data_IF_791733545401
#
_entry.id   IF_791733545401
#
_cell.length_a   1.000
_cell.length_b   1.000
_cell.length_c   1.000
_cell.angle_alpha   90.00
_cell.angle_beta   90.00
_cell.angle_gamma   90.00
#
_symmetry.space_group_name_H-M   'P 1'
#
loop_
_entity.id
_entity.type
_entity.pdbx_description
1 polymer ?
#
# COMPACT_ATOMS: atom_id res chain seq x y z
N UNK A 1 -26.78 -8.93 -0.66
CA UNK A 1 -25.32 -9.85 -0.93
C UNK A 1 -24.13 -9.13 -1.63
N UNK A 2 -22.81 -8.53 -0.89
CA UNK A 2 -22.21 -8.31 -1.34
C UNK A 2 -20.86 -9.37 -1.25
N UNK A 3 -20.16 -9.42 -2.97
CA UNK A 3 -18.93 -10.32 -2.72
C UNK A 3 -18.20 -9.72 -1.98
N UNK A 4 -17.87 -10.65 -1.39
CA UNK A 4 -16.27 -10.57 -0.15
C UNK A 4 -15.59 -10.55 -0.99
N UNK A 5 -14.58 -10.11 -1.30
CA UNK A 5 -13.77 -9.37 -1.77
C UNK A 5 -12.65 -10.33 -0.78
N UNK A 6 -12.06 -11.28 -2.00
CA UNK A 6 -11.30 -12.66 -1.46
C UNK A 6 -9.86 -12.39 -1.02
N UNK A 7 -8.87 -12.58 -0.75
CA UNK A 7 -7.30 -12.40 -0.66
C UNK A 7 -6.24 -12.12 -1.61
N UNK A 8 -7.04 -12.76 -2.71
CA UNK A 8 -6.54 -12.93 -4.12
C UNK A 8 -6.64 -11.76 -4.79
N UNK A 9 -7.86 -11.01 -4.43
CA UNK A 9 -8.41 -9.64 -5.14
C UNK A 9 -7.47 -8.48 -4.56
N UNK A 10 -7.44 -8.64 -3.05
CA UNK A 10 -7.01 -7.85 -2.17
C UNK A 10 -5.08 -8.02 -2.78
N UNK A 11 -4.64 -9.17 -2.51
CA UNK A 11 -3.35 -9.15 -3.16
C UNK A 11 -2.75 -8.63 -4.97
N UNK A 12 -3.83 -8.33 -5.72
CA UNK A 12 -3.69 -8.02 -7.35
C UNK A 12 -3.82 -6.31 -7.03
N UNK A 13 -4.60 -5.73 -6.05
CA UNK A 13 -4.62 -4.25 -5.34
C UNK A 13 -3.14 -3.75 -4.93
N UNK A 14 -2.57 -4.42 -4.52
CA UNK A 14 -1.60 -4.15 -3.51
C UNK A 14 -0.10 -4.24 -4.61
N UNK A 15 -0.46 -5.25 -5.61
CA UNK A 15 0.46 -5.24 -6.42
C UNK A 15 0.42 -4.07 -7.77
N UNK A 16 -0.61 -3.90 -8.26
CA UNK A 16 -1.24 -2.99 -9.05
C UNK A 16 -0.54 -1.52 -8.35
N UNK A 17 -0.88 -1.00 -7.62
CA UNK A 17 -1.06 0.18 -6.83
C UNK A 17 0.81 0.39 -6.24
N UNK A 18 1.43 -1.04 -6.01
CA UNK A 18 2.66 -0.81 -5.55
C UNK A 18 3.65 -0.64 -7.36
N UNK A 19 3.14 -1.03 -8.60
CA UNK A 19 3.72 -0.79 -9.82
C UNK A 19 3.13 -0.14 -10.48
N UNK A 20 1.83 0.81 -10.39
CA UNK A 20 1.68 2.15 -10.86
C UNK A 20 2.68 3.13 -9.68
N UNK A 21 2.84 2.92 -8.72
CA UNK A 21 3.84 3.76 -7.52
C UNK A 21 4.70 3.52 -8.00
N UNK A 22 5.91 3.00 -8.34
CA UNK A 22 7.06 2.52 -9.18
C UNK A 22 7.09 3.51 -10.56
N UNK A 23 6.10 3.48 -11.22
CA UNK A 23 6.11 3.86 -12.90
C UNK A 23 5.72 5.45 -12.20
N UNK A 24 5.09 5.89 -11.89
CA UNK A 24 4.95 7.60 -11.35
C UNK A 24 6.57 7.70 -10.70
N UNK A 25 7.38 6.87 -9.44
CA UNK A 25 8.24 7.66 -8.58
C UNK A 25 8.99 7.48 -9.93
N UNK A 26 9.58 6.46 -10.89
CA UNK A 26 10.61 6.56 -11.62
C UNK A 26 10.47 7.58 -12.96
N UNK A 27 8.90 8.42 -13.06
CA UNK A 27 9.14 9.33 -14.20
C UNK A 27 9.50 9.99 -13.37
N UNK A 28 8.55 10.80 -12.04
CA UNK A 28 9.33 11.98 -11.46
C UNK A 28 11.11 12.23 -10.87
N UNK A 29 11.18 10.79 -10.26
CA UNK A 29 12.84 10.86 -10.33
C UNK A 29 13.83 10.98 -11.55
N UNK A 30 13.11 10.50 -12.92
CA UNK A 30 13.65 10.81 -14.01
C UNK A 30 14.25 12.30 -14.18
N UNK A 31 12.69 13.41 -13.80
CA UNK A 31 12.74 14.40 -13.86
C UNK A 31 14.07 15.36 -13.48
N UNK A 32 13.43 14.73 -12.17
CA UNK A 32 14.66 15.40 -10.77
C UNK A 32 16.11 15.07 -11.15
N UNK A 33 16.19 13.90 -11.77
CA UNK A 33 18.08 13.74 -12.03
C UNK A 33 18.33 14.64 -13.21
N UNK A 34 17.91 14.81 -14.17
CA UNK A 34 17.56 15.79 -15.43
C UNK A 34 17.82 17.37 -14.64
N UNK A 35 17.15 17.69 -13.82
CA UNK A 35 17.27 19.41 -12.95
C UNK A 35 18.04 19.25 -12.10
N UNK A 36 19.05 17.97 -11.96
CA UNK A 36 19.88 17.73 -10.68
C UNK A 36 19.39 18.07 -9.48
N UNK A 37 18.11 17.69 -9.16
CA UNK A 37 17.54 17.91 -7.83
C UNK A 37 17.43 17.24 -6.89
N UNK A 38 18.55 17.41 -6.21
CA UNK A 38 18.81 16.60 -4.81
C UNK A 38 17.44 15.89 -4.03
N UNK A 39 16.34 17.20 -3.75
CA UNK A 39 15.82 16.87 -2.67
C UNK A 39 14.51 16.27 -3.42
N UNK A 40 14.67 16.02 -5.32
CA UNK A 40 13.46 15.20 -5.78
C UNK A 40 13.87 13.73 -5.82
N UNK A 41 15.28 14.23 -5.84
CA UNK A 41 15.74 12.49 -6.22
C UNK A 41 15.55 12.03 -4.86
N UNK A 42 15.64 12.19 -3.58
CA UNK A 42 15.88 11.42 -2.23
C UNK A 42 14.18 11.34 -2.29
N UNK A 43 13.40 12.29 -2.41
CA UNK A 43 11.56 12.01 -2.18
C UNK A 43 11.11 10.71 -3.16
N UNK A 44 12.03 10.91 -4.54
CA UNK A 44 11.54 9.90 -5.49
C UNK A 44 11.86 8.28 -5.13
N UNK A 45 12.84 8.54 -4.18
CA UNK A 45 13.73 6.93 -3.98
C UNK A 45 13.08 6.32 -2.81
N UNK A 46 12.60 7.29 -1.79
CA UNK A 46 11.65 6.64 -0.54
C UNK A 46 9.95 6.60 -1.47
N UNK A 47 9.57 7.28 -2.14
CA UNK A 47 8.43 6.76 -2.77
C UNK A 47 8.25 4.97 -3.62
N UNK A 48 9.51 4.94 -4.28
CA UNK A 48 9.97 4.10 -5.13
C UNK A 48 10.04 2.90 -3.51
N UNK A 49 10.67 3.21 -2.75
CA UNK A 49 10.60 2.42 -1.36
C UNK A 49 9.08 1.97 -0.86
N UNK A 50 8.88 2.76 -0.35
CA UNK A 50 7.52 2.51 -0.58
C UNK A 50 6.19 1.34 -1.59
N UNK A 51 6.57 1.59 -2.80
CA UNK A 51 5.73 1.30 -3.65
C UNK A 51 6.50 -0.19 -3.98
N UNK A 52 8.31 -0.58 -4.04
CA UNK A 52 8.32 -1.88 -3.86
C UNK A 52 7.76 -2.95 -2.29
N UNK A 53 7.70 -2.01 -1.48
CA UNK A 53 6.93 -2.36 -0.25
C UNK A 53 5.45 -2.71 -0.39
N UNK A 54 4.49 -1.99 -1.09
CA UNK A 54 3.54 -2.59 -1.71
C UNK A 54 3.28 -4.16 -2.69
N UNK A 55 4.38 -3.88 -3.31
CA UNK A 55 4.42 -5.23 -4.29
C UNK A 55 4.56 -6.38 -3.44
N UNK A 56 6.10 -6.18 -2.74
CA UNK A 56 6.18 -7.27 -1.52
C UNK A 56 4.65 -7.95 -0.57
N UNK A 57 4.01 -6.99 -0.29
CA UNK A 57 3.16 -7.49 0.60
C UNK A 57 2.09 -8.21 -0.15
N UNK A 58 1.91 -7.70 -1.21
CA UNK A 58 1.02 -8.43 -2.24
C UNK A 58 1.44 -9.60 -2.66
N UNK A 59 2.75 -10.08 -2.56
CA UNK A 59 3.09 -11.30 -2.56
C UNK A 59 2.96 -12.19 -1.22
N UNK A 60 2.92 -11.62 -0.49
CA UNK A 60 3.05 -12.54 1.16
C UNK A 60 2.22 -12.36 1.89
N UNK A 61 1.36 -11.51 1.25
CA UNK A 61 0.12 -11.24 2.34
C UNK A 61 -0.50 -12.30 3.15
N UNK A 62 -1.01 -13.50 2.62
CA UNK A 62 -1.62 -14.58 3.09
C UNK A 62 -0.78 -15.49 4.17
N UNK A 63 0.73 -14.95 4.30
CA UNK A 63 1.16 -15.00 5.39
C UNK A 63 1.62 -13.94 6.20
N UNK A 64 1.16 -13.09 5.89
CA UNK A 64 1.36 -11.56 6.95
C UNK A 64 0.28 -11.43 7.77
N UNK A 65 -0.87 -11.86 6.83
CA UNK A 65 -2.26 -11.60 7.83
C UNK A 65 -2.45 -12.66 8.46
N UNK A 66 -1.84 -13.59 8.71
CA UNK A 66 -2.28 -14.69 9.84
C UNK A 66 -0.66 -14.29 11.19
N UNK A 67 0.18 -13.92 10.83
CA UNK A 67 1.81 -13.71 11.41
C UNK A 67 1.73 -12.19 11.86
N UNK A 68 1.65 -11.28 11.05
CA UNK A 68 2.03 -9.63 11.62
C UNK A 68 0.71 -8.74 10.65
N UNK A 69 -0.19 -8.82 10.60
CA UNK A 69 -1.06 -7.83 10.03
C UNK A 69 -0.83 -6.44 10.38
N UNK A 70 -0.42 -6.16 11.80
CA UNK A 70 0.04 -4.92 12.51
C UNK A 70 0.94 -4.39 11.06
N UNK A 71 1.94 -5.14 10.56
CA UNK A 71 2.81 -4.88 9.93
C UNK A 71 3.10 -3.74 8.70
N UNK A 72 1.39 -5.08 8.20
CA UNK A 72 0.90 -4.15 7.34
C UNK A 72 0.21 -3.13 6.66
N UNK A 73 -0.46 -3.00 8.36
CA UNK A 73 -1.42 -1.46 8.96
C UNK A 73 -0.44 -0.29 9.21
N UNK A 74 1.11 -0.44 9.96
CA UNK A 74 1.84 0.50 9.80
C UNK A 74 2.57 1.06 8.29
N UNK A 75 2.75 -0.11 7.93
CA UNK A 75 3.13 0.25 6.29
C UNK A 75 1.94 1.26 5.27
N UNK A 76 0.47 0.98 5.71
CA UNK A 76 -0.58 2.04 5.16
C UNK A 76 -0.63 3.27 5.67
N UNK A 77 -0.44 3.33 7.32
CA UNK A 77 -0.05 4.55 7.75
C UNK A 77 1.05 5.56 7.45
N UNK A 78 2.37 4.71 7.32
CA UNK A 78 3.22 5.23 7.39
C UNK A 78 3.52 6.15 5.37
N UNK A 79 2.42 5.13 4.70
CA UNK A 79 2.32 5.66 3.38
C UNK A 79 1.66 6.70 2.90
N UNK A 80 -0.06 6.67 3.92
CA UNK A 80 -0.35 7.92 4.10
C UNK A 80 0.06 9.17 4.21
N UNK A 81 0.95 8.98 5.54
CA UNK A 81 1.58 9.90 6.32
C UNK A 81 2.26 10.80 5.21
N UNK A 82 3.39 9.95 4.56
CA UNK A 82 3.84 9.94 3.15
C UNK A 82 3.24 10.88 2.13
N UNK A 83 2.02 10.54 1.86
CA UNK A 83 1.36 11.10 0.76
C UNK A 83 0.88 11.96 0.74
N UNK A 84 0.71 12.66 2.33
CA UNK A 84 0.28 13.90 3.07
C UNK A 84 1.20 14.85 3.06
N UNK A 85 2.22 14.39 3.20
CA UNK A 85 3.83 15.36 3.31
C UNK A 85 4.32 15.85 2.10
N UNK A 86 4.08 14.66 1.39
CA UNK A 86 4.71 15.10 -0.22
C UNK A 86 4.14 15.94 -0.86
N UNK A 87 2.59 15.85 -0.76
CA UNK A 87 1.29 16.51 -1.28
C UNK A 87 1.85 18.36 -0.65
N UNK A 88 1.81 18.60 1.02
CA UNK A 88 2.20 19.55 1.15
C UNK A 88 3.34 20.31 0.38
N UNK A 89 4.88 19.34 0.59
CA UNK A 89 5.33 19.70 -0.45
C UNK A 89 5.59 20.34 -1.89
N UNK A 90 4.29 19.42 -2.33
CA UNK A 90 4.20 20.10 -3.41
C UNK A 90 3.38 21.55 -4.11
N UNK A 91 2.94 22.41 -2.47
CA UNK A 91 2.39 23.34 -2.43
C UNK A 91 2.70 24.36 -2.74
N UNK A 92 4.29 23.77 -2.06
CA UNK A 92 5.81 24.61 -2.17
C UNK A 92 5.92 25.55 -3.70
N UNK A 93 5.64 24.28 -4.71
CA UNK A 93 5.74 24.64 -5.95
C UNK A 93 4.73 25.45 -6.70
N UNK A 94 3.94 25.63 -6.26
CA UNK A 94 2.55 26.07 -6.56
C UNK A 94 1.36 24.98 -6.42
N UNK A 95 -0.13 25.11 -6.51
CA UNK A 95 -1.25 24.38 -6.03
C UNK A 95 -1.51 23.71 -7.16
N UNK A 96 -1.71 22.20 -7.57
CA UNK A 96 -2.19 21.68 -8.66
C UNK A 96 -3.36 21.19 -8.30
N UNK A 97 -4.47 21.23 -8.87
CA UNK A 97 -5.72 20.28 -9.40
C UNK A 97 -5.58 18.79 -9.31
N UNK A 98 -4.58 18.87 -10.43
CA UNK A 98 -4.24 17.35 -10.84
C UNK A 98 -3.44 16.80 -9.30
N UNK A 99 -2.74 17.27 -8.34
CA UNK A 99 -2.15 16.52 -7.20
C UNK A 99 -3.02 16.59 -6.18
N UNK A 100 -3.99 17.02 -6.00
CA UNK A 100 -5.03 17.36 -5.22
C UNK A 100 -6.15 15.58 -5.37
N UNK A 101 -6.09 15.91 -6.30
CA UNK A 101 -6.84 14.60 -7.16
C UNK A 101 -6.40 13.03 -7.16
N UNK A 102 -4.99 13.27 -7.12
CA UNK A 102 -3.91 12.29 -6.79
C UNK A 102 -4.33 11.77 -5.62
N UNK A 103 -4.06 12.86 -4.74
CA UNK A 103 -3.99 13.01 -3.20
C UNK A 103 -5.11 12.05 -2.36
N UNK A 104 -6.53 12.62 -2.65
CA UNK A 104 -7.71 12.33 -2.64
C UNK A 104 -8.28 10.41 -3.45
N UNK A 105 -7.79 10.32 -4.50
CA UNK A 105 -7.69 9.08 -4.68
C UNK A 105 -7.02 7.86 -4.20
N UNK A 106 -5.10 8.22 -3.94
CA UNK A 106 -4.46 7.33 -2.81
C UNK A 106 -4.92 7.37 -1.95
N UNK A 107 -5.50 8.36 -1.24
CA UNK A 107 -6.25 8.03 0.12
C UNK A 107 -7.08 7.47 0.29
N UNK A 108 -8.32 7.25 -0.37
CA UNK A 108 -9.32 6.45 -0.81
C UNK A 108 -8.68 4.73 -0.72
N UNK A 109 -7.59 4.74 -2.18
CA UNK A 109 -7.00 3.34 -2.15
C UNK A 109 -6.21 2.84 -0.35
N UNK A 110 -5.44 3.95 -0.18
CA UNK A 110 -5.04 3.60 1.19
C UNK A 110 -6.26 3.12 2.25
N UNK A 111 -7.00 3.66 2.35
CA UNK A 111 -8.39 3.46 3.41
C UNK A 111 -8.93 2.20 2.53
N UNK A 112 -9.26 2.26 1.54
CA UNK A 112 -10.39 0.72 1.29
C UNK A 112 -8.90 -0.18 1.40
N UNK A 113 -7.98 -0.49 1.28
CA UNK A 113 -6.66 -1.29 1.57
C UNK A 113 -6.73 -2.25 3.28
N UNK A 114 -6.84 -0.69 3.96
CA UNK A 114 -6.59 -0.46 5.42
C UNK A 114 -7.97 -1.57 5.90
N UNK A 115 -9.12 -0.93 5.36
CA UNK A 115 -10.03 -1.30 5.89
C UNK A 115 -10.57 -2.87 5.74
N UNK A 116 -10.09 -3.25 4.71
CA UNK A 116 -9.84 -4.87 4.09
C UNK A 116 -8.81 -5.70 4.68
N UNK A 117 -7.32 -5.53 4.76
CA UNK A 117 -6.59 -5.87 5.48
C UNK A 117 -7.21 -6.39 6.57
N UNK A 118 -8.11 -5.42 7.84
CA UNK A 118 -8.33 -5.27 9.25
C UNK A 118 -9.05 -6.32 9.28
N UNK A 119 -10.09 -6.31 8.39
CA UNK A 119 -10.80 -7.62 7.85
C UNK A 119 -10.94 -8.67 8.07
N UNK A 120 -9.52 -9.10 6.99
CA UNK A 120 -9.15 -9.78 7.01
C UNK A 120 -8.18 -10.34 7.51
N UNK A 121 -7.67 -10.09 8.54
CA UNK A 121 -6.91 -10.19 9.51
C UNK A 121 -7.36 -11.04 10.61
N UNK A 122 -8.71 -10.00 10.99
CA UNK A 122 -9.66 -10.89 11.61
C UNK A 122 -10.48 -11.82 11.41
N UNK A 123 -10.86 -12.20 10.44
CA UNK A 123 -10.76 -13.59 9.60
C UNK A 123 -10.24 -14.17 9.13
N UNK A 124 -8.99 -14.47 9.56
CA UNK A 124 -7.62 -14.98 9.69
C UNK A 124 -7.51 -15.84 10.88
N UNK A 125 -7.54 -14.81 12.09
CA UNK A 125 -7.29 -14.92 13.54
C UNK A 125 -8.28 -16.27 14.24
N UNK A 126 -10.14 -15.45 13.67
CA UNK A 126 -11.03 -16.11 14.03
C UNK A 126 -11.01 -17.50 13.62
N UNK A 127 -10.69 -17.96 12.32
CA UNK A 127 -10.56 -19.37 11.51
C UNK A 127 -10.06 -20.49 12.79
N UNK A 128 -10.73 -20.86 13.37
CA UNK A 128 -9.57 -21.92 14.84
C UNK A 128 -8.48 -22.77 13.51
N UNK A 129 -7.89 -23.76 14.23
CA UNK A 129 -6.95 -24.56 13.54
C UNK A 129 -8.03 -25.90 13.99
N UNK A 130 -8.61 -26.49 12.75
CA UNK A 130 -8.86 -27.64 12.40
C UNK A 130 -8.22 -28.84 13.69
N UNK A 131 -9.46 -28.87 14.75
CA UNK A 131 -8.42 -30.42 15.54
C UNK A 131 -8.71 -31.60 14.54
N UNK A 132 -7.58 -32.24 15.03
CA UNK A 132 -6.95 -33.22 14.22
C UNK A 132 -8.24 -34.56 14.34
N UNK A 133 -8.37 -34.91 12.68
CA UNK A 133 -9.68 -36.01 13.04
C UNK A 133 -9.26 -36.83 14.72
N UNK A 134 -10.02 -36.96 14.95
CA UNK A 134 -10.47 -37.45 16.07
C UNK A 134 -10.75 -39.00 15.76
N UNK A 135 -9.50 -39.84 14.93
CA UNK A 135 -9.75 -40.97 14.74
C UNK A 135 -10.45 -42.01 15.62
N UNK A 136 -11.44 -42.08 16.14
CA UNK A 136 -12.39 -43.34 16.45
C UNK A 136 -11.32 -44.30 16.30
N UNK A 137 -10.72 -45.66 17.68
CA UNK A 137 -10.25 -46.61 17.46
C UNK A 137 -10.42 -47.47 19.34
#
# INVERSE_FOLDING_TARGET
MGMRETVRSLRAYFIFSGLAGVFFAASALRVSLLDAGVIGVILGLISIGFSLAFVYVGFTLPKLLRGSASRIVTLLYASAGWTVFFFLLSLLGGPSTFGLVTLILTLLILWYLLKNVRRLAAEAQAAPSEPPPSGTC
#
